data_IF_223937425070
#
_entry.id   IF_223937425070
#
_cell.length_a   1.000
_cell.length_b   1.000
_cell.length_c   1.000
_cell.angle_alpha   90.00
_cell.angle_beta   90.00
_cell.angle_gamma   90.00
#
_symmetry.space_group_name_H-M   'P 1'
#
loop_
_entity.id
_entity.type
_entity.pdbx_description
1 polymer ?
#
# COMPACT_ATOMS: atom_id res chain seq x y z
N UNK A 1 -15.47 -30.33 -35.56
CA UNK A 1 -15.01 -30.58 -34.41
C UNK A 1 -13.55 -29.33 -34.05
N UNK A 2 -13.59 -28.54 -33.36
CA UNK A 2 -13.11 -27.69 -32.47
C UNK A 2 -13.40 -26.08 -32.90
N UNK A 3 -13.93 -25.44 -31.95
CA UNK A 3 -14.38 -24.43 -32.17
C UNK A 3 -13.17 -23.75 -30.51
N UNK A 4 -11.95 -23.26 -31.00
CA UNK A 4 -10.81 -23.02 -29.63
C UNK A 4 -11.73 -22.23 -28.23
N UNK A 5 -12.07 -22.29 -27.45
CA UNK A 5 -12.29 -21.55 -26.06
C UNK A 5 -10.99 -21.12 -25.62
N UNK A 6 -10.58 -20.80 -26.37
CA UNK A 6 -9.53 -19.66 -25.23
C UNK A 6 -9.99 -18.94 -24.11
N UNK A 7 -9.94 -20.17 -22.81
CA UNK A 7 -9.75 -19.38 -21.17
C UNK A 7 -8.93 -18.53 -21.11
N UNK A 8 -9.03 -17.46 -21.36
CA UNK A 8 -8.13 -16.20 -20.56
C UNK A 8 -8.28 -16.60 -19.38
N UNK A 9 -7.32 -16.71 -18.09
CA UNK A 9 -7.70 -17.00 -16.83
C UNK A 9 -7.67 -15.52 -16.21
N UNK A 10 -9.33 -15.23 -15.70
CA UNK A 10 -9.89 -14.21 -15.29
C UNK A 10 -9.14 -13.53 -14.08
N UNK A 11 -8.42 -12.75 -14.27
CA UNK A 11 -7.60 -11.95 -13.15
C UNK A 11 -8.87 -11.25 -11.92
N UNK A 12 -8.78 -11.95 -10.71
CA UNK A 12 -9.14 -11.76 -9.63
C UNK A 12 -9.72 -10.28 -9.22
N UNK A 13 -8.67 -9.22 -9.69
CA UNK A 13 -9.01 -7.56 -9.53
C UNK A 13 -9.57 -6.92 -10.37
N UNK A 14 -10.24 -7.57 -11.50
CA UNK A 14 -11.28 -6.65 -12.40
C UNK A 14 -12.75 -6.89 -11.19
N UNK A 15 -13.24 -7.60 -10.08
CA UNK A 15 -14.24 -7.45 -9.68
C UNK A 15 -13.88 -6.49 -8.71
N UNK A 16 -12.64 -6.28 -8.36
CA UNK A 16 -12.39 -5.26 -6.79
C UNK A 16 -12.47 -4.15 -7.60
N UNK A 17 -11.80 -3.76 -9.02
CA UNK A 17 -11.83 -2.39 -9.59
C UNK A 17 -13.28 -2.07 -9.80
N UNK A 18 -13.93 -2.88 -10.47
CA UNK A 18 -15.54 -2.27 -10.71
C UNK A 18 -16.44 -2.22 -9.65
N UNK A 19 -16.08 -2.66 -8.17
CA UNK A 19 -16.72 -2.11 -7.09
C UNK A 19 -16.02 -1.06 -6.42
N UNK A 20 -14.84 -0.65 -6.40
CA UNK A 20 -13.98 0.42 -6.33
C UNK A 20 -15.22 1.60 -7.17
N UNK A 21 -15.11 1.14 -8.96
CA UNK A 21 -15.67 2.14 -9.67
C UNK A 21 -16.86 2.69 -9.05
N UNK A 22 -18.16 1.43 -9.00
CA UNK A 22 -19.16 1.92 -8.50
C UNK A 22 -19.45 2.44 -7.09
N UNK A 23 -18.88 2.00 -6.17
CA UNK A 23 -18.67 3.22 -5.02
C UNK A 23 -17.91 4.57 -4.91
N UNK A 24 -17.29 4.93 -5.86
CA UNK A 24 -16.82 6.30 -6.44
C UNK A 24 -17.92 7.16 -7.14
N UNK A 25 -18.91 6.53 -7.91
CA UNK A 25 -19.85 6.49 -8.83
C UNK A 25 -21.52 7.17 -7.77
N UNK A 26 -21.29 6.13 -7.10
CA UNK A 26 -22.49 5.99 -5.87
C UNK A 26 -22.09 7.61 -4.71
N UNK A 27 -20.64 7.92 -4.39
CA UNK A 27 -20.25 8.73 -3.72
C UNK A 27 -20.23 10.38 -4.55
N UNK A 28 -20.18 9.75 -5.55
CA UNK A 28 -20.24 11.18 -6.63
C UNK A 28 -18.60 11.89 -6.64
N UNK A 29 -17.53 11.01 -6.52
CA UNK A 29 -16.17 11.48 -5.94
C UNK A 29 -15.71 10.89 -7.93
N UNK A 30 -15.59 12.13 -8.23
CA UNK A 30 -14.79 12.12 -9.52
C UNK A 30 -13.42 11.87 -9.65
N UNK A 31 -12.75 10.43 -9.42
CA UNK A 31 -11.60 10.15 -9.77
C UNK A 31 -11.37 8.97 -10.69
N UNK A 32 -9.93 9.04 -10.80
CA UNK A 32 -9.43 7.47 -12.02
C UNK A 32 -8.79 6.35 -10.81
N UNK A 33 -8.66 5.32 -10.89
CA UNK A 33 -8.48 4.07 -10.59
C UNK A 33 -6.97 3.58 -11.64
N UNK A 34 -6.17 3.50 -11.18
CA UNK A 34 -5.21 3.01 -11.76
C UNK A 34 -4.46 1.51 -11.07
N UNK A 35 -4.32 0.71 -11.88
CA UNK A 35 -3.62 -0.30 -11.37
C UNK A 35 -2.37 -0.78 -11.34
N UNK A 36 -1.30 -0.53 -10.72
CA UNK A 36 0.01 -1.01 -10.83
C UNK A 36 0.60 -2.16 -10.98
N UNK A 37 0.99 -2.43 -12.32
CA UNK A 37 1.66 -3.94 -12.18
C UNK A 37 2.91 -4.15 -12.26
N UNK A 38 3.71 -3.16 -12.16
CA UNK A 38 4.88 -3.03 -11.45
C UNK A 38 5.74 -3.17 -10.09
N UNK A 39 4.09 -3.35 -9.59
CA UNK A 39 4.36 -3.33 -7.94
C UNK A 39 5.39 -4.51 -7.74
N UNK A 40 6.38 -4.62 -6.97
CA UNK A 40 7.29 -5.59 -6.31
C UNK A 40 6.92 -6.54 -5.35
N UNK A 41 6.79 -8.04 -5.52
CA UNK A 41 6.36 -9.02 -5.17
C UNK A 41 7.19 -8.43 -3.89
N UNK A 42 6.65 -8.82 -2.42
CA UNK A 42 7.29 -9.00 -1.62
C UNK A 42 7.34 -10.85 -1.03
N UNK A 43 8.70 -10.87 -0.92
CA UNK A 43 9.10 -11.92 -0.49
C UNK A 43 8.92 -12.61 0.62
N UNK A 44 7.90 -13.02 0.77
CA UNK A 44 6.99 -13.75 1.80
C UNK A 44 7.91 -14.81 2.73
N UNK A 45 8.74 -15.39 1.97
CA UNK A 45 9.68 -16.24 3.03
C UNK A 45 10.36 -16.20 4.15
N UNK A 46 10.47 -14.65 4.58
CA UNK A 46 11.28 -14.22 5.41
C UNK A 46 9.75 -13.61 6.31
N UNK A 47 8.99 -13.58 6.02
CA UNK A 47 7.30 -13.84 7.46
C UNK A 47 6.93 -14.52 7.99
N UNK A 48 6.70 -15.82 7.23
CA UNK A 48 6.20 -17.14 7.64
C UNK A 48 6.73 -17.87 8.96
N UNK A 49 7.98 -17.65 9.37
CA UNK A 49 8.59 -18.41 10.23
C UNK A 49 9.12 -18.46 11.37
N UNK A 50 8.06 -17.02 11.62
CA UNK A 50 7.96 -16.99 13.32
C UNK A 50 6.54 -16.30 13.53
N UNK A 51 5.89 -17.40 13.97
CA UNK A 51 4.46 -17.16 14.39
C UNK A 51 4.45 -16.56 15.78
N UNK A 52 5.29 -16.59 16.31
CA UNK A 52 5.53 -16.10 18.09
C UNK A 52 6.09 -14.96 18.23
N UNK A 53 6.89 -14.16 17.95
CA UNK A 53 7.04 -13.23 17.99
C UNK A 53 6.67 -11.87 17.80
N UNK A 54 6.05 -10.79 17.96
CA UNK A 54 5.82 -9.95 18.30
C UNK A 54 5.95 -8.54 16.46
N UNK A 55 4.60 -7.85 16.67
CA UNK A 55 4.48 -7.12 15.65
C UNK A 55 5.97 -5.97 15.65
N UNK A 56 7.12 -5.93 16.25
CA UNK A 56 8.17 -5.12 16.62
C UNK A 56 9.26 -5.72 15.64
N UNK A 57 9.15 -6.62 14.94
CA UNK A 57 10.19 -7.07 13.71
C UNK A 57 9.57 -6.59 12.29
N UNK A 58 8.57 -5.97 12.08
CA UNK A 58 8.11 -5.71 10.31
C UNK A 58 9.03 -4.72 9.75
N UNK A 59 9.58 -4.16 10.79
CA UNK A 59 10.17 -2.58 10.02
C UNK A 59 11.35 -3.26 9.92
N UNK A 60 12.16 -3.95 10.74
CA UNK A 60 13.35 -4.55 10.13
C UNK A 60 13.31 -5.15 9.19
N UNK A 61 12.37 -6.41 8.60
CA UNK A 61 12.23 -7.54 7.98
C UNK A 61 11.86 -6.96 6.61
N UNK A 62 11.83 -5.75 6.25
CA UNK A 62 11.74 -5.05 4.62
C UNK A 62 12.45 -4.45 4.65
N UNK A 63 13.28 -4.88 3.35
CA UNK A 63 14.09 -4.44 2.58
C UNK A 63 13.92 -3.04 2.25
N UNK A 64 14.80 -1.99 2.23
CA UNK A 64 15.32 -1.11 1.93
C UNK A 64 15.11 -0.67 0.57
N UNK A 65 15.52 -1.62 -0.43
CA UNK A 65 15.27 -1.77 -1.75
C UNK A 65 14.13 -2.15 -2.25
N UNK A 66 13.15 -2.86 -1.31
CA UNK A 66 11.71 -2.21 -1.79
C UNK A 66 11.26 -1.14 -1.61
N UNK A 67 11.22 -0.60 -0.60
CA UNK A 67 11.09 0.88 -0.25
C UNK A 67 11.25 1.61 -1.08
N UNK A 68 12.29 1.78 -1.98
CA UNK A 68 12.78 2.19 -2.80
C UNK A 68 12.31 2.23 -4.49
N UNK A 69 12.04 1.01 -4.68
CA UNK A 69 11.06 0.40 -5.62
C UNK A 69 9.98 1.31 -5.62
N UNK A 70 9.11 1.07 -4.79
CA UNK A 70 7.87 1.50 -4.68
C UNK A 70 7.50 2.78 -4.57
N UNK A 71 8.85 3.89 -3.47
CA UNK A 71 8.77 4.86 -3.73
C UNK A 71 8.86 5.82 -4.96
N UNK A 72 9.64 5.00 -5.87
CA UNK A 72 9.65 5.21 -7.42
C UNK A 72 8.70 5.36 -8.07
N UNK A 73 7.77 4.22 -7.86
CA UNK A 73 6.65 3.74 -8.45
C UNK A 73 5.84 4.85 -7.96
N UNK A 74 5.81 5.14 -7.09
CA UNK A 74 4.65 6.53 -6.00
C UNK A 74 4.92 7.46 -7.05
N UNK A 75 6.19 7.91 -6.91
CA UNK A 75 7.03 8.92 -7.71
C UNK A 75 6.42 9.00 -9.39
N UNK A 76 6.90 8.34 -9.86
CA UNK A 76 6.65 8.35 -11.60
C UNK A 76 4.87 8.74 -11.57
N UNK A 77 3.89 8.15 -10.76
CA UNK A 77 2.28 8.58 -11.18
C UNK A 77 1.97 9.52 -10.66
N UNK A 78 3.10 10.08 -9.39
CA UNK A 78 2.24 11.40 -8.89
C UNK A 78 3.08 12.75 -9.61
N UNK A 79 3.98 12.76 -10.14
CA UNK A 79 4.47 13.55 -10.84
C UNK A 79 4.26 14.63 -11.97
N UNK A 80 2.76 14.13 -12.36
CA UNK A 80 1.57 15.33 -13.22
C UNK A 80 0.85 15.90 -12.26
N UNK A 81 1.41 16.53 -11.41
CA UNK A 81 0.56 17.83 -10.71
C UNK A 81 0.16 17.24 -9.37
N UNK A 82 0.28 15.87 -9.13
CA UNK A 82 -0.37 16.10 -7.84
C UNK A 82 -0.48 16.68 -6.81
N UNK A 83 -1.42 17.57 -6.06
CA UNK A 83 -1.53 18.45 -4.61
C UNK A 83 -1.43 17.57 -3.45
N UNK A 84 -1.61 16.41 -3.57
CA UNK A 84 -1.41 15.77 -2.00
C UNK A 84 -1.29 14.47 -1.96
N UNK A 85 -0.67 13.54 -1.45
CA UNK A 85 -0.84 11.92 -1.45
C UNK A 85 -1.32 11.46 -0.41
N UNK A 86 -1.87 10.42 -0.22
CA UNK A 86 -2.51 9.55 0.90
C UNK A 86 -2.16 8.31 0.97
N UNK A 87 -1.58 8.50 2.11
CA UNK A 87 -0.68 6.93 2.11
C UNK A 87 -0.92 6.46 3.84
N UNK A 88 -0.95 4.60 3.07
CA UNK A 88 -1.64 4.46 4.86
C UNK A 88 -0.59 4.40 5.81
N UNK A 89 -0.38 4.88 6.88
CA UNK A 89 0.50 4.56 8.08
C UNK A 89 1.02 3.32 8.43
N UNK A 90 1.68 2.70 8.50
CA UNK A 90 2.41 1.37 9.22
C UNK A 90 1.68 1.36 10.64
N UNK A 91 2.03 0.56 11.49
CA UNK A 91 1.74 0.30 12.86
C UNK A 91 2.48 1.00 13.81
N UNK A 92 2.86 2.28 14.34
CA UNK A 92 3.77 2.44 14.87
C UNK A 92 4.11 1.28 16.27
N UNK A 93 5.40 1.27 16.40
CA UNK A 93 6.24 0.18 17.58
C UNK A 93 4.93 0.59 18.40
N UNK A 94 5.38 -0.53 19.57
CA UNK A 94 4.50 -0.43 20.53
C UNK A 94 5.07 0.53 21.69
N UNK A 95 4.92 1.59 22.86
CA UNK A 95 5.46 2.33 23.85
C UNK A 95 6.30 1.69 24.67
N UNK A 96 6.77 0.29 24.62
CA UNK A 96 7.68 -0.68 25.18
C UNK A 96 8.91 -1.33 23.97
N UNK A 97 9.03 -0.61 22.50
CA UNK A 97 9.64 -0.82 22.03
C UNK A 97 11.25 -0.34 22.05
N UNK A 98 12.46 -0.34 22.01
CA UNK A 98 13.24 0.14 22.09
C UNK A 98 13.55 1.49 20.89
N UNK A 99 14.69 1.94 21.58
CA UNK A 99 14.83 3.43 20.74
C UNK A 99 15.16 2.69 19.18
N UNK A 100 16.20 2.08 19.23
CA UNK A 100 16.39 1.24 17.80
C UNK A 100 15.19 0.94 17.14
N UNK A 101 14.45 0.35 17.65
CA UNK A 101 13.42 -0.26 16.62
C UNK A 101 12.42 1.32 16.15
N UNK A 102 11.96 2.28 16.92
CA UNK A 102 11.74 3.60 17.04
C UNK A 102 12.40 3.88 15.43
N UNK A 103 13.58 4.11 15.79
CA UNK A 103 14.42 5.08 14.52
C UNK A 103 14.15 4.29 12.83
N UNK A 104 14.02 2.71 13.60
CA UNK A 104 14.04 1.93 12.20
C UNK A 104 12.77 2.45 11.54
N UNK A 105 11.38 1.88 11.67
CA UNK A 105 10.59 2.95 11.94
C UNK A 105 10.32 4.40 11.39
N UNK A 106 11.12 5.18 11.89
CA UNK A 106 10.74 6.64 11.13
C UNK A 106 12.12 6.41 9.95
N UNK A 107 13.25 5.68 9.77
CA UNK A 107 13.80 5.29 8.23
C UNK A 107 13.12 4.56 7.31
N UNK A 108 12.15 3.44 7.69
CA UNK A 108 10.87 2.70 7.09
C UNK A 108 10.62 4.46 6.17
N UNK A 109 10.05 4.67 6.82
CA UNK A 109 8.61 6.10 6.29
C UNK A 109 9.34 7.02 5.67
N UNK A 110 10.75 7.50 6.12
CA UNK A 110 11.35 8.47 5.04
C UNK A 110 11.85 8.06 4.05
N UNK A 111 12.01 6.52 4.04
CA UNK A 111 12.66 5.91 2.77
C UNK A 111 11.81 6.28 1.95
N UNK A 112 10.31 5.81 2.46
CA UNK A 112 9.34 5.47 1.53
C UNK A 112 8.63 6.99 0.88
N UNK A 113 8.60 7.87 2.00
CA UNK A 113 7.88 9.20 1.56
C UNK A 113 8.96 10.25 0.91
N UNK A 114 10.68 9.76 0.73
CA UNK A 114 11.32 10.56 0.38
C UNK A 114 10.95 11.32 -1.04
N UNK A 115 11.48 12.29 -1.28
CA UNK A 115 10.81 13.62 -2.75
C UNK A 115 9.59 13.21 -3.69
N UNK A 116 8.61 12.56 -2.70
CA UNK A 116 7.32 12.70 -2.84
C UNK A 116 6.45 14.13 -2.81
N UNK A 117 5.48 14.11 -3.38
CA UNK A 117 4.55 15.59 -3.68
C UNK A 117 3.80 14.91 -1.30
N UNK A 118 3.69 16.36 -1.44
CA UNK A 118 2.93 16.64 -0.08
C UNK A 118 2.18 15.16 0.70
N UNK A 119 2.72 14.79 1.48
CA UNK A 119 2.14 13.19 1.71
C UNK A 119 1.42 13.36 3.36
N UNK A 120 0.67 12.42 3.03
CA UNK A 120 -0.12 12.41 4.33
C UNK A 120 -0.40 10.79 4.84
N UNK A 121 0.47 10.44 5.98
CA UNK A 121 0.38 9.47 6.40
C UNK A 121 -1.27 8.98 7.63
N UNK A 122 -1.55 8.55 6.93
CA UNK A 122 -3.42 8.58 7.56
C UNK A 122 -3.43 6.91 7.94
N UNK A 123 -4.19 6.96 9.31
CA UNK A 123 -4.34 5.72 9.75
C UNK A 123 -5.50 5.82 10.44
N UNK A 124 -6.99 4.61 10.66
CA UNK A 124 -8.13 5.09 11.11
C UNK A 124 -7.61 4.21 12.22
N UNK A 125 -8.23 4.80 13.55
CA UNK A 125 -7.67 3.88 14.86
C UNK A 125 -9.12 2.95 15.08
N UNK A 126 -10.10 2.87 14.31
CA UNK A 126 -11.42 1.93 13.98
C UNK A 126 -11.79 1.98 12.26
N UNK A 127 -12.86 0.82 12.30
CA UNK A 127 -13.17 0.78 11.13
C UNK A 127 -14.33 1.86 11.01
N UNK A 128 -14.11 2.75 10.28
CA UNK A 128 -15.02 4.25 10.22
C UNK A 128 -15.79 3.79 8.81
N UNK A 129 -16.85 2.90 8.99
CA UNK A 129 -17.93 3.09 7.81
C UNK A 129 -18.59 4.30 8.20
N UNK A 130 -17.64 5.52 6.48
CA UNK A 130 -18.15 6.82 6.42
C UNK A 130 -19.79 6.75 6.33
N UNK A 131 -20.66 6.89 6.98
CA UNK A 131 -22.18 7.20 6.61
C UNK A 131 -22.02 8.33 7.14
N UNK A 132 -21.77 9.25 6.62
CA UNK A 132 -22.29 10.60 6.83
C UNK A 132 -22.87 11.18 5.03
N UNK A 133 -24.21 11.15 5.71
CA UNK A 133 -25.00 11.38 4.88
C UNK A 133 -25.30 12.42 3.41
#
# INVERSE_FOLDING_TARGET
MNSDSSSVPRVQGESAQERLNELLKLLRIDATTHTVTEWPPLQETKWLNDSDSEENNIYQRVPLSYLQTVNNIMKHRCADGTAVTFVQLPQPPPATASDAVCDQYLKVLDELTKDLSPTILVRGLKSVTSTSL
#
